data_IF_516321362047
#
_entry.id   IF_516321362047
#
_cell.length_a   1.000
_cell.length_b   1.000
_cell.length_c   1.000
_cell.angle_alpha   90.00
_cell.angle_beta   90.00
_cell.angle_gamma   90.00
#
_symmetry.space_group_name_H-M   'P 1'
#
loop_
_entity.id
_entity.type
_entity.pdbx_description
1 polymer ?
#
# COMPACT_ATOMS: atom_id res chain seq x y z
N UNK A 1 -4.92 -15.79 -2.86
CA UNK A 1 -4.05 -15.78 -1.50
C UNK A 1 -3.70 -14.27 -1.25
N UNK A 2 -3.53 -13.60 -2.51
CA UNK A 2 -2.87 -12.47 -1.93
C UNK A 2 -4.06 -11.76 -1.40
N UNK A 3 -5.13 -11.36 -0.92
CA UNK A 3 -5.66 -10.86 0.18
C UNK A 3 -5.76 -11.18 1.54
N UNK A 4 -5.15 -12.34 1.85
CA UNK A 4 -5.48 -12.75 2.92
C UNK A 4 -3.49 -12.56 3.33
N UNK A 5 -2.44 -12.82 2.75
CA UNK A 5 -0.87 -11.95 3.15
C UNK A 5 -0.97 -11.19 2.77
N UNK A 6 -2.00 -10.34 2.32
CA UNK A 6 -1.59 -8.73 2.15
C UNK A 6 -2.52 -8.02 4.13
N UNK A 7 -3.37 -8.78 4.06
CA UNK A 7 -4.40 -9.18 5.50
C UNK A 7 -3.09 -8.96 6.24
N UNK A 8 -2.43 -9.78 6.38
CA UNK A 8 -0.89 -10.18 7.15
C UNK A 8 -0.73 -9.07 7.63
N UNK A 9 0.08 -8.73 6.61
CA UNK A 9 0.73 -7.52 6.64
C UNK A 9 0.47 -6.58 6.69
N UNK A 10 -1.04 -5.96 6.90
CA UNK A 10 -1.69 -4.70 7.38
C UNK A 10 -1.61 -5.10 9.02
N UNK A 11 -2.13 -6.13 9.30
CA UNK A 11 -1.97 -6.84 10.74
C UNK A 11 -0.48 -6.28 11.47
N UNK A 12 0.42 -7.01 10.76
CA UNK A 12 1.64 -6.63 11.23
C UNK A 12 2.15 -4.85 11.25
N UNK A 13 1.89 -4.36 10.21
CA UNK A 13 1.65 -3.08 10.40
C UNK A 13 0.85 -2.04 11.63
N UNK A 14 -0.07 -2.56 11.80
CA UNK A 14 -0.88 -2.08 12.46
C UNK A 14 -0.41 -2.39 14.12
N UNK A 15 0.62 -3.80 14.49
CA UNK A 15 0.91 -4.18 15.55
C UNK A 15 2.61 -3.39 15.73
N UNK A 16 2.53 -2.60 14.50
CA UNK A 16 4.12 -2.01 14.95
C UNK A 16 3.75 0.14 14.92
N UNK A 17 2.28 0.14 15.44
CA UNK A 17 1.60 1.26 15.85
C UNK A 17 1.34 1.89 14.47
N UNK A 18 1.58 2.12 13.23
CA UNK A 18 0.64 1.49 11.95
C UNK A 18 -0.75 2.48 12.42
N UNK A 19 -1.67 3.57 11.40
CA UNK A 19 -2.92 3.57 11.84
C UNK A 19 -3.72 3.15 11.09
N UNK A 20 -5.12 2.69 11.53
CA UNK A 20 -6.11 1.96 10.74
C UNK A 20 -6.39 2.63 9.84
N UNK A 21 -6.73 2.10 8.76
CA UNK A 21 -6.98 2.52 6.98
C UNK A 21 -8.24 2.17 6.65
N UNK A 22 -9.54 3.22 6.92
CA UNK A 22 -10.37 2.58 6.46
C UNK A 22 -11.10 1.79 5.63
N UNK A 23 -10.31 2.52 4.32
CA UNK A 23 -10.46 1.90 3.11
C UNK A 23 -9.98 0.38 2.82
N UNK A 24 -8.62 0.08 3.33
CA UNK A 24 -8.11 -1.28 3.82
C UNK A 24 -9.18 -2.15 4.39
N UNK A 25 -9.64 -1.51 5.35
CA UNK A 25 -10.19 -2.58 6.61
C UNK A 25 -11.47 -2.73 5.53
N UNK A 26 -12.14 -2.38 4.82
CA UNK A 26 -13.55 -2.54 4.25
C UNK A 26 -12.97 -3.57 2.51
N UNK A 27 -12.44 -3.06 2.35
CA UNK A 27 -11.57 -3.89 1.38
C UNK A 27 -11.14 -5.46 2.02
N UNK A 28 -10.28 -5.48 3.06
CA UNK A 28 -9.95 -6.46 2.98
C UNK A 28 -10.94 -7.66 4.03
N UNK A 29 -11.92 -7.00 4.28
CA UNK A 29 -12.53 -7.80 5.32
C UNK A 29 -12.14 -7.84 6.59
N UNK A 30 -11.39 -6.69 7.69
CA UNK A 30 -11.02 -6.87 7.92
C UNK A 30 -11.78 -7.39 9.77
N UNK A 31 -10.80 -8.07 10.11
CA UNK A 31 -11.48 -8.57 12.03
C UNK A 31 -10.57 -8.37 13.11
N UNK A 32 -11.19 -7.14 13.35
CA UNK A 32 -9.81 -6.73 14.65
C UNK A 32 -9.85 -7.65 15.94
N UNK A 33 -10.37 -8.69 15.89
CA UNK A 33 -10.38 -10.19 17.09
C UNK A 33 -8.97 -10.83 16.90
N UNK A 34 -8.56 -10.71 15.84
CA UNK A 34 -7.55 -11.46 15.50
C UNK A 34 -6.49 -10.93 15.98
N UNK A 35 -5.68 -11.39 16.86
CA UNK A 35 -4.10 -11.08 17.58
C UNK A 35 -3.11 -11.15 16.50
N UNK A 36 -2.06 -10.76 15.92
CA UNK A 36 -1.10 -11.35 15.02
C UNK A 36 0.08 -12.21 16.60
N UNK A 37 0.63 -13.37 15.63
CA UNK A 37 0.88 -14.41 16.07
C UNK A 37 2.40 -14.27 15.81
N UNK A 38 3.09 -14.78 16.85
CA UNK A 38 4.82 -15.16 16.53
C UNK A 38 5.19 -15.94 15.16
N UNK A 39 4.29 -16.83 14.82
CA UNK A 39 4.50 -16.93 13.38
C UNK A 39 3.95 -16.54 12.03
N UNK A 40 3.37 -15.15 12.43
CA UNK A 40 3.18 -14.02 11.20
C UNK A 40 4.50 -13.48 11.47
N UNK A 41 5.04 -13.14 12.42
CA UNK A 41 5.94 -12.26 12.49
C UNK A 41 7.28 -13.04 11.78
N UNK A 42 7.76 -13.63 12.54
CA UNK A 42 8.47 -15.21 11.59
C UNK A 42 8.31 -15.40 10.02
N UNK A 43 7.20 -15.37 9.63
CA UNK A 43 7.08 -15.44 8.26
C UNK A 43 7.06 -14.36 7.38
N UNK A 44 6.94 -12.97 7.65
CA UNK A 44 7.04 -11.77 7.09
C UNK A 44 7.47 -11.91 5.77
N UNK A 45 8.85 -11.97 5.84
CA UNK A 45 9.69 -12.33 4.57
C UNK A 45 9.08 -12.92 3.47
N UNK A 46 8.72 -14.35 3.71
CA UNK A 46 7.69 -14.96 2.79
C UNK A 46 6.40 -14.69 2.77
N UNK A 47 5.68 -13.75 3.39
CA UNK A 47 4.38 -13.25 3.11
C UNK A 47 5.02 -12.14 1.86
N UNK A 48 5.85 -11.67 2.33
CA UNK A 48 6.15 -10.37 1.20
C UNK A 48 6.57 -11.22 -0.26
N UNK A 49 7.23 -11.81 0.09
CA UNK A 49 7.98 -13.19 -1.03
C UNK A 49 6.31 -13.84 -2.23
N UNK A 50 5.63 -13.79 -1.73
CA UNK A 50 4.08 -14.04 -2.11
C UNK A 50 3.40 -12.77 -2.61
N UNK A 51 3.05 -11.86 -2.21
CA UNK A 51 2.79 -10.61 -2.25
C UNK A 51 3.48 -9.72 -3.59
N UNK A 52 4.66 -10.06 -3.29
CA UNK A 52 5.13 -9.65 -4.78
C UNK A 52 6.08 -10.79 -6.10
N UNK A 53 5.27 -12.13 -5.64
CA UNK A 53 4.87 -13.13 -6.92
C UNK A 53 5.17 -12.67 -7.66
N UNK A 54 5.31 -12.85 -9.28
CA UNK A 54 5.04 -12.90 -10.60
C UNK A 54 3.31 -13.51 -10.58
N UNK A 55 2.63 -13.80 -9.53
CA UNK A 55 1.31 -14.37 -10.01
C UNK A 55 0.39 -12.77 -9.56
N UNK A 56 0.91 -12.53 -8.12
CA UNK A 56 0.41 -11.34 -7.49
C UNK A 56 0.60 -10.05 -7.83
N UNK A 57 1.97 -9.84 -8.53
CA UNK A 57 1.63 -8.50 -8.79
C UNK A 57 1.60 -7.51 -9.40
N UNK A 58 0.52 -8.34 -10.27
CA UNK A 58 -0.88 -7.98 -10.81
C UNK A 58 -1.52 -7.16 -9.89
N UNK A 59 -1.83 -7.83 -9.17
CA UNK A 59 -3.48 -7.41 -8.15
C UNK A 59 -2.81 -6.34 -7.26
N UNK A 60 -1.19 -6.15 -7.18
CA UNK A 60 -0.94 -4.84 -6.21
C UNK A 60 -1.07 -3.69 -7.45
N UNK A 61 -0.46 -3.73 -8.50
CA UNK A 61 -0.80 -2.83 -9.50
C UNK A 61 -2.36 -2.47 -9.80
N UNK A 62 -3.00 -3.53 -9.36
CA UNK A 62 -4.89 -2.59 -9.87
C UNK A 62 -5.12 -1.91 -8.78
N UNK A 63 -4.44 -1.87 -7.55
CA UNK A 63 -5.32 -1.70 -6.79
C UNK A 63 -4.52 -0.38 -6.34
N UNK A 64 -3.23 0.46 -6.68
CA UNK A 64 -2.77 1.26 -7.26
C UNK A 64 -3.03 1.91 -8.08
N UNK A 65 -3.68 1.35 -9.20
CA UNK A 65 -4.14 2.21 -10.58
C UNK A 65 -5.46 2.52 -9.91
N UNK A 66 -6.83 1.50 -8.86
CA UNK A 66 -7.76 2.00 -8.43
C UNK A 66 -7.93 3.08 -7.45
N UNK A 67 -6.94 3.08 -6.83
CA UNK A 67 -6.42 4.06 -5.89
C UNK A 67 -6.67 5.46 -6.33
N UNK A 68 -5.54 5.81 -7.37
CA UNK A 68 -5.17 6.76 -8.50
C UNK A 68 -6.73 7.37 -9.01
N UNK A 69 -7.10 6.46 -9.94
CA UNK A 69 -8.62 6.69 -10.62
C UNK A 69 -9.55 7.17 -9.31
N UNK A 70 -9.90 6.62 -8.37
CA UNK A 70 -10.74 7.28 -7.25
C UNK A 70 -10.68 8.34 -6.82
N UNK A 71 -9.20 8.99 -6.97
CA UNK A 71 -9.04 10.72 -6.30
C UNK A 71 -9.12 11.46 -7.53
N UNK A 72 -9.42 10.80 -8.90
CA UNK A 72 -9.65 12.42 -10.21
C UNK A 72 -10.45 12.86 -10.09
N UNK A 73 -10.37 13.99 -9.98
CA UNK A 73 -11.95 14.73 -9.50
C UNK A 73 -12.33 15.13 -7.92
N UNK A 74 -11.65 14.44 -7.48
CA UNK A 74 -12.09 14.82 -5.75
C UNK A 74 -11.22 15.79 -5.97
N UNK A 75 -12.15 16.71 -4.26
CA UNK A 75 -10.99 17.83 -3.57
C UNK A 75 -9.82 16.60 -2.67
N UNK A 76 -8.82 17.30 -2.16
CA UNK A 76 -7.81 16.82 -1.31
C UNK A 76 -8.58 16.08 -0.07
N UNK A 77 -9.54 16.35 0.71
CA UNK A 77 -10.09 16.23 1.97
C UNK A 77 -11.17 15.14 1.14
N UNK A 78 -11.28 14.73 -0.13
CA UNK A 78 -12.60 13.98 -0.29
C UNK A 78 -11.39 12.64 -1.04
N UNK A 79 -10.23 12.79 -0.89
CA UNK A 79 -9.51 11.95 -0.92
C UNK A 79 -8.30 10.83 0.10
N UNK A 80 -8.74 11.77 1.05
CA UNK A 80 -8.20 11.13 2.52
C UNK A 80 -7.76 9.64 2.77
N UNK A 81 -9.22 9.09 2.70
CA UNK A 81 -9.04 7.28 2.58
C UNK A 81 -7.73 6.76 1.63
N UNK A 82 -8.49 7.44 0.31
CA UNK A 82 -7.26 6.58 -0.60
C UNK A 82 -5.72 7.37 -0.79
N UNK A 83 -5.25 8.36 0.09
CA UNK A 83 -4.15 8.97 0.39
C UNK A 83 -3.74 8.01 1.78
N UNK A 84 -4.67 7.59 2.18
CA UNK A 84 -3.82 6.63 3.27
C UNK A 84 -3.67 5.30 2.80
N UNK A 85 -4.53 4.86 2.39
CA UNK A 85 -4.77 3.33 1.60
C UNK A 85 -2.98 3.57 0.90
N UNK A 86 -2.98 4.38 -0.25
CA UNK A 86 -1.36 4.99 -0.97
C UNK A 86 -0.44 4.84 -0.25
N UNK A 87 -0.48 5.47 0.83
CA UNK A 87 0.93 5.75 1.98
C UNK A 87 1.07 4.33 2.63
N UNK A 88 0.17 3.47 2.73
CA UNK A 88 0.04 1.97 3.01
C UNK A 88 0.69 1.63 2.07
N UNK A 89 0.39 1.41 0.54
CA UNK A 89 0.72 0.45 -0.17
C UNK A 89 2.43 0.89 -0.62
N UNK A 90 2.79 2.27 -0.43
CA UNK A 90 3.84 3.12 -0.67
C UNK A 90 4.96 2.35 0.60
N UNK A 91 4.75 2.47 1.60
CA UNK A 91 5.44 1.50 2.93
C UNK A 91 6.11 0.05 2.74
N UNK A 92 4.79 -0.65 2.03
CA UNK A 92 4.99 -2.07 2.16
C UNK A 92 5.61 -2.72 1.19
N UNK A 93 5.51 -1.76 -0.02
CA UNK A 93 6.20 -2.04 -1.38
C UNK A 93 7.60 -1.17 -1.33
N UNK A 94 7.93 -0.19 -0.68
CA UNK A 94 9.45 0.08 0.02
C UNK A 94 9.68 -0.92 0.99
N UNK A 95 9.09 -1.57 1.74
CA UNK A 95 9.68 -2.86 2.64
C UNK A 95 9.75 -3.90 1.71
N UNK A 96 9.20 -3.85 1.02
CA UNK A 96 9.57 -5.81 -0.18
C UNK A 96 10.40 -5.20 -1.08
N UNK A 97 10.64 -3.84 -1.37
CA UNK A 97 12.23 -3.75 -2.60
C UNK A 97 13.46 -3.11 -1.55
N UNK A 98 13.33 -3.06 -0.73
CA UNK A 98 14.72 -2.63 0.36
C UNK A 98 15.09 -3.63 1.11
N UNK A 99 13.95 -3.88 1.72
CA UNK A 99 13.99 -4.94 3.43
C UNK A 99 14.40 -6.33 2.62
N UNK A 100 13.56 -6.33 1.52
CA UNK A 100 13.25 -8.51 1.33
C UNK A 100 13.84 -8.41 -0.06
N UNK A 101 14.29 -7.41 -0.77
CA UNK A 101 14.96 -7.49 -2.32
C UNK A 101 13.80 -8.31 -3.10
N UNK A 102 12.86 -7.83 -2.96
CA UNK A 102 11.57 -8.43 -4.02
C UNK A 102 11.48 -7.32 -5.44
N UNK A 103 11.07 -8.39 -6.06
CA UNK A 103 10.67 -7.46 -7.66
C UNK A 103 9.05 -6.74 -7.43
N UNK A 104 8.84 -5.60 -7.36
CA UNK A 104 7.85 -4.84 -6.67
C UNK A 104 6.89 -4.35 -8.13
N UNK A 105 7.82 -4.63 -9.40
CA UNK A 105 7.21 -4.48 -10.38
C UNK A 105 7.63 -2.93 -10.95
N UNK A 106 7.62 -2.27 -12.04
CA UNK A 106 8.12 -1.10 -12.50
C UNK A 106 7.59 -0.09 -12.37
N UNK A 107 5.92 -0.46 -12.30
CA UNK A 107 5.26 0.70 -11.97
C UNK A 107 5.21 1.39 -10.58
N UNK A 108 5.11 0.41 -9.49
CA UNK A 108 5.66 0.41 -8.11
C UNK A 108 6.71 1.10 -7.85
N UNK A 109 7.55 0.61 -8.15
CA UNK A 109 9.00 0.60 -7.73
C UNK A 109 9.31 2.35 -8.22
N UNK A 110 8.77 3.02 -9.09
CA UNK A 110 8.65 4.33 -9.42
C UNK A 110 7.97 5.06 -8.80
N UNK A 111 6.91 4.48 -8.46
CA UNK A 111 5.93 5.38 -7.62
C UNK A 111 6.50 5.34 -5.96
N UNK A 112 7.24 4.09 -5.38
CA UNK A 112 7.99 4.64 -4.39
C UNK A 112 9.45 5.26 -4.41
N UNK A 113 9.67 6.01 -5.64
CA UNK A 113 11.44 6.29 -6.08
C UNK A 113 10.45 7.50 -5.74
N UNK A 114 9.36 7.66 -6.20
CA UNK A 114 9.45 9.44 -6.89
C UNK A 114 8.33 10.02 -5.69
N UNK A 115 7.72 9.19 -4.97
CA UNK A 115 7.14 9.56 -3.34
C UNK A 115 7.79 8.79 -2.62
N UNK A 116 9.00 9.32 -1.12
CA UNK A 116 9.83 7.89 -0.35
C UNK A 116 8.68 7.75 0.62
N UNK A 117 7.97 9.29 0.99
CA UNK A 117 7.12 9.42 2.70
C UNK A 117 5.75 10.17 2.43
N UNK A 118 5.02 9.30 2.30
CA UNK A 118 3.75 9.66 2.08
C UNK A 118 2.79 9.92 3.62
N UNK A 119 3.79 9.79 4.75
CA UNK A 119 3.75 9.95 6.04
C UNK A 119 3.80 11.41 6.51
N UNK A 120 4.30 12.40 5.21
CA UNK A 120 4.63 13.44 5.01
C UNK A 120 3.55 14.16 4.82
N UNK A 121 2.94 15.38 5.08
CA UNK A 121 1.97 16.03 4.76
C UNK A 121 2.47 17.05 3.13
N UNK A 122 3.13 17.40 3.09
CA UNK A 122 3.79 17.71 1.59
C UNK A 122 3.73 16.95 0.45
N UNK A 123 4.49 15.65 0.86
CA UNK A 123 4.16 14.53 0.01
C UNK A 123 2.94 13.74 -0.52
N UNK A 124 2.18 13.97 0.97
CA UNK A 124 0.44 13.60 0.26
C UNK A 124 0.16 14.70 -0.92
N UNK A 125 0.32 15.96 0.10
CA UNK A 125 -0.06 16.75 -1.32
C UNK A 125 0.59 16.62 -2.54
N UNK A 126 1.57 16.99 -2.91
CA UNK A 126 2.73 16.74 -4.38
C UNK A 126 1.95 15.21 -4.60
N UNK A 127 1.78 13.93 -4.18
CA UNK A 127 1.04 13.20 -4.80
C UNK A 127 -0.16 13.52 -5.00
N UNK A 128 -1.14 14.12 -4.53
CA UNK A 128 -2.41 14.79 -4.78
C UNK A 128 -2.41 15.68 -6.05
N UNK A 129 -1.07 16.72 -6.25
CA UNK A 129 -1.77 17.42 -7.25
C UNK A 129 -0.98 16.85 -8.47
N UNK A 130 -0.23 15.73 -8.39
CA UNK A 130 0.55 14.85 -9.42
C UNK A 130 -0.37 14.22 -10.19
N UNK A 131 -1.73 13.53 -9.14
CA UNK A 131 -2.63 12.81 -10.04
C UNK A 131 -3.73 13.85 -11.08
N UNK A 132 -4.25 14.65 -9.98
CA UNK A 132 -4.87 16.54 -10.78
C UNK A 132 -4.46 16.50 -12.27
N UNK A 133 -3.16 16.58 -12.13
CA UNK A 133 -2.25 17.37 -13.63
C UNK A 133 -2.13 16.21 -14.24
N UNK A 134 -2.53 14.91 -14.25
CA UNK A 134 -2.14 14.04 -15.05
C UNK A 134 -0.46 13.51 -15.41
N UNK A 135 0.23 14.09 -14.21
CA UNK A 135 1.40 14.02 -14.62
C UNK A 135 2.21 12.69 -13.64
N UNK A 136 1.11 12.04 -13.09
CA UNK A 136 2.00 10.50 -13.33
C UNK A 136 1.56 9.51 -14.32
N UNK A 137 2.55 9.26 -15.15
CA UNK A 137 2.33 8.88 -16.58
C UNK A 137 1.24 7.57 -16.03
N UNK A 138 0.15 7.48 -16.49
CA UNK A 138 -1.27 6.58 -16.64
C UNK A 138 -1.16 5.53 -17.99
#
# INVERSE_FOLDING_TARGET
MFNKNLLNIYRLFLNRGGRKINWMEQWLGFDDVAPVSDDDKMNESNTYAVIFSDEHRQEMEQIFQYLINKMKGLSYRQCEDSLEALAFLQEISATGLWKYHQNVGTKIEKFIRDFDRLDVPTERIRLYESIQSHKMGL
#
